data_IF_698661932304
#
_entry.id   IF_698661932304
#
_cell.length_a   1.000
_cell.length_b   1.000
_cell.length_c   1.000
_cell.angle_alpha   90.00
_cell.angle_beta   90.00
_cell.angle_gamma   90.00
#
_symmetry.space_group_name_H-M   'P 1'
#
loop_
_entity.id
_entity.type
_entity.pdbx_description
1 polymer ?
2 non-polymer ?
3 water ?
#
# COMPACT_ATOMS: atom_id res chain seq x y z
N UNK A 29 -0.50 -22.34 5.45
CA UNK A 29 -0.06 -21.04 4.93
C UNK A 29 0.86 -20.28 5.89
N UNK A 30 1.61 -19.32 5.34
CA UNK A 30 2.32 -18.33 6.10
C UNK A 30 1.36 -17.47 6.91
N UNK A 31 1.88 -16.84 7.94
CA UNK A 31 1.10 -15.92 8.77
C UNK A 31 1.69 -14.54 8.69
N UNK A 32 0.84 -13.55 8.44
CA UNK A 32 1.23 -12.14 8.47
C UNK A 32 0.83 -11.57 9.83
N UNK A 33 1.81 -11.13 10.61
CA UNK A 33 1.54 -10.46 11.87
C UNK A 33 1.24 -9.01 11.65
N UNK A 34 0.35 -8.45 12.44
CA UNK A 34 0.00 -7.06 12.41
C UNK A 34 -0.04 -6.49 13.79
N UNK A 35 0.77 -5.48 14.06
CA UNK A 35 0.78 -4.74 15.34
C UNK A 35 0.05 -3.45 15.13
N UNK A 36 -0.97 -3.20 15.91
CA UNK A 36 -1.81 -2.05 15.79
C UNK A 36 -1.27 -0.92 16.64
N UNK A 37 -1.01 0.22 16.02
CA UNK A 37 -0.67 1.45 16.72
C UNK A 37 -1.93 2.13 17.21
N UNK A 38 -1.74 3.06 18.12
CA UNK A 38 -2.88 3.64 18.80
C UNK A 38 -3.92 4.23 17.85
N UNK A 39 -3.47 4.91 16.78
CA UNK A 39 -4.38 5.55 15.83
C UNK A 39 -5.12 4.56 14.95
N UNK A 40 -4.74 3.29 14.98
CA UNK A 40 -5.53 2.26 14.30
C UNK A 40 -6.53 1.54 15.23
N UNK A 41 -6.53 1.90 16.51
CA UNK A 41 -7.54 1.35 17.44
C UNK A 41 -8.93 1.71 16.85
N UNK A 42 -9.86 0.74 16.84
CA UNK A 42 -11.20 1.01 16.30
C UNK A 42 -11.41 0.72 14.84
N UNK A 43 -10.34 0.62 14.05
CA UNK A 43 -10.48 0.26 12.65
C UNK A 43 -10.46 -1.24 12.47
N UNK A 44 -11.14 -1.72 11.45
CA UNK A 44 -11.03 -3.12 11.06
C UNK A 44 -9.62 -3.36 10.54
N UNK A 45 -8.99 -4.46 10.92
CA UNK A 45 -7.72 -4.86 10.33
C UNK A 45 -7.94 -5.29 8.89
N UNK A 46 -6.87 -5.22 8.09
CA UNK A 46 -6.97 -5.73 6.75
C UNK A 46 -7.43 -7.18 6.76
N UNK A 47 -8.22 -7.57 5.75
CA UNK A 47 -8.71 -8.94 5.61
C UNK A 47 -9.05 -9.15 4.16
N UNK A 48 -9.00 -10.40 3.71
CA UNK A 48 -9.44 -10.74 2.36
C UNK A 48 -10.97 -10.83 2.33
N UNK A 49 -11.59 -10.19 1.32
CA UNK A 49 -13.07 -10.23 1.19
C UNK A 49 -13.64 -11.63 0.99
N UNK A 50 -12.99 -12.40 0.11
CA UNK A 50 -13.38 -13.76 -0.21
C UNK A 50 -12.15 -14.64 -0.37
N UNK A 51 -12.38 -15.95 -0.52
CA UNK A 51 -11.30 -16.89 -0.82
C UNK A 51 -10.63 -16.59 -2.16
N UNK A 52 -11.34 -15.89 -3.02
CA UNK A 52 -10.80 -15.48 -4.32
C UNK A 52 -10.03 -14.19 -4.36
N UNK A 53 -10.12 -13.38 -3.32
CA UNK A 53 -9.45 -12.08 -3.36
C UNK A 53 -7.92 -12.17 -3.45
N UNK A 54 -7.29 -11.25 -4.16
CA UNK A 54 -5.85 -11.19 -4.33
C UNK A 54 -5.19 -10.28 -3.31
N UNK A 55 -5.91 -9.26 -2.86
CA UNK A 55 -5.39 -8.22 -1.99
C UNK A 55 -6.31 -7.96 -0.84
N UNK A 56 -5.78 -7.21 0.10
CA UNK A 56 -6.54 -6.72 1.22
C UNK A 56 -6.59 -5.21 1.17
N UNK A 57 -7.74 -4.58 1.38
CA UNK A 57 -7.81 -3.15 1.40
C UNK A 57 -7.14 -2.60 2.66
N UNK A 58 -6.43 -1.50 2.49
CA UNK A 58 -5.82 -0.78 3.58
C UNK A 58 -6.57 0.52 3.79
N UNK A 59 -6.76 0.89 5.04
CA UNK A 59 -7.55 2.08 5.42
C UNK A 59 -6.70 3.16 6.04
N UNK A 60 -7.13 4.41 5.84
CA UNK A 60 -6.47 5.56 6.44
C UNK A 60 -6.75 5.65 7.91
N UNK A 61 -5.69 5.66 8.70
CA UNK A 61 -5.79 5.83 10.15
C UNK A 61 -5.46 7.26 10.50
N UNK A 62 -6.08 8.18 9.81
CA UNK A 62 -5.97 9.58 10.17
C UNK A 62 -6.96 9.93 11.29
N UNK A 63 -6.76 11.09 11.91
CA UNK A 63 -7.58 11.51 13.03
C UNK A 63 -9.05 11.58 12.65
N UNK A 64 -9.93 11.15 13.55
CA UNK A 64 -11.36 11.36 13.35
C UNK A 64 -11.61 12.87 13.23
N UNK A 65 -12.60 13.24 12.40
CA UNK A 65 -13.10 14.62 12.33
C UNK A 65 -12.12 15.60 11.67
N UNK A 66 -11.13 15.03 10.98
CA UNK A 66 -10.09 15.73 10.24
C UNK A 66 -10.24 15.33 8.76
N UNK A 67 -10.34 16.32 7.87
CA UNK A 67 -10.32 16.06 6.42
C UNK A 67 -9.01 16.62 5.93
N UNK A 68 -8.20 15.71 5.40
CA UNK A 68 -6.91 16.07 4.83
C UNK A 68 -7.06 16.36 3.35
N UNK A 69 -6.57 17.48 2.90
CA UNK A 69 -6.75 17.96 1.54
C UNK A 69 -5.51 17.62 0.71
N UNK A 70 -5.69 16.91 -0.40
CA UNK A 70 -4.61 16.60 -1.31
C UNK A 70 -4.97 17.29 -2.62
N UNK A 71 -4.23 18.35 -2.93
CA UNK A 71 -4.54 19.15 -4.12
C UNK A 71 -3.91 18.52 -5.37
N UNK A 72 -4.38 18.94 -6.54
CA UNK A 72 -3.85 18.38 -7.79
C UNK A 72 -2.35 18.50 -7.87
N UNK A 73 -1.71 17.39 -8.21
CA UNK A 73 -0.28 17.30 -8.37
C UNK A 73 0.48 16.98 -7.10
N UNK A 74 -0.18 17.04 -5.95
CA UNK A 74 0.50 16.93 -4.66
C UNK A 74 0.48 15.50 -4.19
N UNK A 75 1.44 15.19 -3.33
CA UNK A 75 1.59 13.86 -2.74
C UNK A 75 1.70 13.95 -1.24
N UNK A 76 1.28 12.91 -0.54
CA UNK A 76 1.43 12.82 0.90
C UNK A 76 1.45 11.41 1.40
N UNK A 77 2.03 11.17 2.57
CA UNK A 77 1.96 9.90 3.24
C UNK A 77 0.76 9.81 4.12
N UNK A 78 0.02 8.76 3.94
CA UNK A 78 -1.21 8.51 4.70
C UNK A 78 -0.93 7.36 5.66
N UNK A 79 -1.06 7.59 6.96
CA UNK A 79 -0.80 6.52 7.93
C UNK A 79 -1.85 5.42 7.93
N UNK A 80 -1.44 4.17 8.10
CA UNK A 80 -2.36 3.06 8.33
C UNK A 80 -2.48 2.70 9.80
N UNK A 81 -1.54 3.13 10.62
CA UNK A 81 -1.48 2.71 12.01
C UNK A 81 -1.11 1.25 12.21
N UNK A 82 -0.52 0.60 11.21
CA UNK A 82 -0.15 -0.81 11.25
C UNK A 82 1.32 -1.01 11.09
N UNK A 83 1.90 -1.86 11.89
CA UNK A 83 3.21 -2.42 11.67
C UNK A 83 3.03 -3.85 11.19
N UNK A 84 3.63 -4.19 10.06
CA UNK A 84 3.56 -5.54 9.54
C UNK A 84 4.77 -6.35 9.96
N UNK A 85 4.53 -7.59 10.40
CA UNK A 85 5.62 -8.53 10.62
C UNK A 85 5.50 -9.59 9.54
N UNK A 86 6.14 -9.33 8.43
CA UNK A 86 6.11 -10.23 7.31
C UNK A 86 7.17 -11.32 7.55
N UNK A 87 6.79 -12.59 7.44
CA UNK A 87 7.79 -13.63 7.68
C UNK A 87 8.83 -13.71 6.59
N UNK A 88 10.03 -14.15 6.96
CA UNK A 88 11.14 -14.43 6.03
C UNK A 88 10.65 -15.21 4.83
N UNK A 89 11.01 -14.81 3.62
CA UNK A 89 10.60 -15.49 2.40
C UNK A 89 9.40 -14.87 1.72
N UNK A 90 8.88 -13.77 2.28
CA UNK A 90 7.68 -13.13 1.76
C UNK A 90 7.86 -11.60 1.73
N UNK A 91 7.00 -10.95 0.93
CA UNK A 91 6.93 -9.50 0.85
C UNK A 91 5.49 -9.07 0.84
N UNK A 92 5.25 -7.76 1.04
CA UNK A 92 3.95 -7.17 0.77
C UNK A 92 4.12 -6.08 -0.29
N UNK A 93 3.23 -6.08 -1.27
CA UNK A 93 3.19 -5.06 -2.32
C UNK A 93 2.01 -4.16 -2.06
N UNK A 94 2.23 -2.85 -1.99
CA UNK A 94 1.18 -1.86 -1.81
C UNK A 94 0.80 -1.35 -3.18
N UNK A 95 -0.40 -1.67 -3.60
CA UNK A 95 -0.90 -1.38 -4.94
C UNK A 95 -2.06 -0.40 -4.88
N UNK A 96 -2.33 0.28 -6.00
CA UNK A 96 -3.43 1.26 -6.00
C UNK A 96 -4.80 0.61 -5.99
N UNK A 97 -5.75 1.37 -5.46
CA UNK A 97 -7.15 0.97 -5.61
C UNK A 97 -7.65 1.52 -6.93
N UNK A 98 -8.31 0.68 -7.67
CA UNK A 98 -8.71 1.01 -9.02
C UNK A 98 -9.80 2.09 -9.07
N UNK A 99 -10.75 2.05 -8.14
CA UNK A 99 -11.81 3.04 -8.16
C UNK A 99 -11.36 4.47 -7.87
N UNK A 100 -10.48 4.66 -6.87
CA UNK A 100 -9.91 5.96 -6.59
C UNK A 100 -9.15 6.49 -7.81
N UNK A 101 -8.43 5.60 -8.48
CA UNK A 101 -7.64 6.01 -9.62
C UNK A 101 -8.58 6.52 -10.73
N UNK A 102 -9.62 5.76 -11.02
CA UNK A 102 -10.56 6.20 -12.02
C UNK A 102 -11.34 7.45 -11.65
N UNK A 103 -11.99 7.41 -10.50
CA UNK A 103 -12.92 8.46 -10.09
C UNK A 103 -12.21 9.75 -9.80
N UNK A 104 -11.05 9.67 -9.17
CA UNK A 104 -10.35 10.84 -8.63
C UNK A 104 -8.98 11.12 -9.20
N UNK A 105 -8.40 10.17 -9.91
CA UNK A 105 -7.04 10.31 -10.39
C UNK A 105 -5.96 10.15 -9.32
N UNK A 106 -6.33 9.51 -8.23
CA UNK A 106 -5.44 9.23 -7.11
C UNK A 106 -4.74 7.92 -7.32
N UNK A 107 -3.45 7.85 -7.10
CA UNK A 107 -2.74 6.60 -7.10
C UNK A 107 -1.68 6.55 -6.06
N UNK A 108 -0.96 5.44 -5.96
CA UNK A 108 0.19 5.29 -5.09
C UNK A 108 1.45 5.60 -5.90
N UNK A 109 2.18 6.62 -5.52
CA UNK A 109 3.27 7.10 -6.37
C UNK A 109 4.41 6.09 -6.50
N UNK A 110 4.68 5.39 -5.41
CA UNK A 110 5.74 4.37 -5.37
C UNK A 110 5.28 2.95 -5.69
N UNK A 111 4.19 2.82 -6.39
CA UNK A 111 3.59 1.53 -6.68
C UNK A 111 4.46 0.67 -7.57
N UNK A 112 4.48 -0.63 -7.34
CA UNK A 112 3.95 -1.32 -6.18
C UNK A 112 4.98 -1.08 -5.08
N UNK A 113 4.53 -0.58 -3.98
CA UNK A 113 5.36 -0.26 -2.84
C UNK A 113 5.87 -1.52 -2.21
N UNK A 114 7.14 -1.69 -2.01
CA UNK A 114 7.70 -2.94 -1.52
C UNK A 114 7.89 -2.85 -0.05
N UNK A 115 7.29 -3.77 0.70
CA UNK A 115 7.52 -3.89 2.13
C UNK A 115 8.16 -5.25 2.35
N UNK A 116 9.37 -5.27 2.92
CA UNK A 116 10.10 -6.54 3.11
C UNK A 116 9.98 -7.06 4.53
N UNK A 117 10.51 -8.27 4.74
CA UNK A 117 10.38 -8.95 6.01
C UNK A 117 11.21 -8.34 7.12
N UNK A 118 12.11 -7.43 6.81
CA UNK A 118 12.86 -6.66 7.82
C UNK A 118 12.13 -5.42 8.33
N UNK A 119 11.16 -4.94 7.58
CA UNK A 119 10.54 -3.65 7.88
C UNK A 119 9.61 -3.67 9.07
N UNK A 120 9.94 -2.91 10.09
CA UNK A 120 9.10 -2.86 11.27
C UNK A 120 8.63 -1.44 11.58
N UNK A 121 8.71 -0.55 10.62
CA UNK A 121 8.06 0.76 10.74
C UNK A 121 6.57 0.69 10.46
N UNK A 122 5.88 1.78 10.77
CA UNK A 122 4.49 1.93 10.42
C UNK A 122 4.37 1.95 8.90
N UNK A 123 3.42 1.22 8.38
CA UNK A 123 3.08 1.25 6.97
C UNK A 123 2.31 2.51 6.65
N UNK A 124 2.87 3.30 5.71
CA UNK A 124 2.23 4.53 5.23
C UNK A 124 2.10 4.42 3.71
N UNK A 125 1.03 4.96 3.18
CA UNK A 125 0.74 4.90 1.76
C UNK A 125 1.00 6.27 1.15
N UNK A 126 1.81 6.30 0.12
CA UNK A 126 2.16 7.54 -0.58
C UNK A 126 1.22 7.80 -1.70
N UNK A 127 0.20 8.58 -1.43
CA UNK A 127 -0.78 8.96 -2.44
C UNK A 127 -0.32 10.16 -3.22
N UNK A 128 -0.62 10.19 -4.51
CA UNK A 128 -0.46 11.36 -5.35
C UNK A 128 -1.75 11.64 -6.06
N UNK A 129 -2.13 12.91 -6.17
CA UNK A 129 -3.33 13.34 -6.89
C UNK A 129 -2.93 13.71 -8.29
N UNK A 130 -3.25 12.85 -9.27
CA UNK A 130 -2.98 13.10 -10.68
C UNK A 130 -4.24 13.46 -11.45
N UNK A 131 -5.25 13.88 -10.72
CA UNK A 131 -6.47 14.44 -11.29
C UNK A 131 -6.57 15.93 -11.08
N UNK A 132 -7.77 16.46 -11.33
CA UNK A 132 -8.02 17.91 -11.33
C UNK A 132 -8.76 18.40 -10.14
N UNK A 133 -9.20 17.52 -9.25
CA UNK A 133 -10.02 18.03 -8.17
C UNK A 133 -9.25 17.94 -6.87
N UNK A 134 -9.73 18.67 -5.89
CA UNK A 134 -9.11 18.56 -4.59
C UNK A 134 -9.61 17.21 -4.12
N UNK A 135 -8.76 16.45 -3.46
CA UNK A 135 -9.17 15.18 -2.92
C UNK A 135 -9.12 15.22 -1.41
N UNK A 136 -10.16 14.72 -0.77
CA UNK A 136 -10.24 14.67 0.67
C UNK A 136 -9.95 13.29 1.23
N UNK A 137 -8.99 13.19 2.11
CA UNK A 137 -8.67 11.96 2.79
C UNK A 137 -9.28 11.98 4.21
N UNK A 138 -10.01 10.93 4.53
CA UNK A 138 -10.82 10.82 5.76
C UNK A 138 -10.46 9.53 6.48
N UNK A 139 -10.64 9.50 7.80
CA UNK A 139 -10.43 8.28 8.59
C UNK A 139 -11.28 7.14 8.06
N UNK A 140 -10.67 5.96 7.88
CA UNK A 140 -11.38 4.79 7.45
C UNK A 140 -11.47 4.57 5.95
N UNK A 141 -11.09 5.58 5.15
CA UNK A 141 -11.14 5.50 3.70
C UNK A 141 -10.21 4.40 3.25
N UNK A 142 -10.68 3.60 2.30
CA UNK A 142 -9.79 2.60 1.68
C UNK A 142 -8.87 3.33 0.70
N UNK A 143 -7.55 3.18 0.91
CA UNK A 143 -6.55 4.01 0.20
C UNK A 143 -5.59 3.22 -0.67
N UNK A 144 -5.53 1.90 -0.54
CA UNK A 144 -4.63 1.03 -1.27
C UNK A 144 -5.03 -0.39 -1.03
N UNK A 145 -4.40 -1.29 -1.74
CA UNK A 145 -4.56 -2.71 -1.47
C UNK A 145 -3.21 -3.35 -1.29
N UNK A 146 -3.12 -4.26 -0.35
CA UNK A 146 -1.90 -4.98 -0.05
C UNK A 146 -1.99 -6.40 -0.58
N UNK A 147 -0.95 -6.80 -1.26
CA UNK A 147 -0.84 -8.17 -1.78
C UNK A 147 0.38 -8.80 -1.14
N UNK A 148 0.22 -9.97 -0.58
CA UNK A 148 1.27 -10.71 0.10
C UNK A 148 1.76 -11.78 -0.87
N UNK A 149 3.08 -11.91 -1.02
CA UNK A 149 3.65 -12.84 -2.00
C UNK A 149 4.93 -13.38 -1.50
N UNK A 150 5.28 -14.61 -1.93
CA UNK A 150 6.63 -15.09 -1.66
C UNK A 150 7.65 -14.21 -2.37
N UNK A 151 8.86 -14.15 -1.83
CA UNK A 151 9.91 -13.47 -2.52
C UNK A 151 11.14 -14.39 -2.54
N UNK A 152 11.85 -14.37 -3.65
CA UNK A 152 13.08 -15.13 -3.79
C UNK A 152 14.28 -14.24 -4.09
N UNK A 153 15.43 -14.71 -3.60
CA UNK A 153 16.70 -14.06 -3.88
C UNK A 153 17.53 -15.04 -4.73
N UNK A 154 17.65 -14.76 -6.03
CA UNK A 154 18.56 -15.57 -6.82
C UNK A 154 20.00 -15.33 -6.41
N UNK A 155 20.85 -16.30 -6.71
CA UNK A 155 22.29 -16.03 -6.74
C UNK A 155 22.58 -15.00 -7.85
N UNK A 156 23.42 -14.01 -7.57
CA UNK A 156 23.82 -12.97 -8.51
C UNK A 156 25.21 -13.29 -9.06
N UNK A 157 25.32 -13.50 -10.35
CA UNK A 157 26.56 -13.97 -10.95
C UNK A 157 26.96 -13.07 -12.07
N UNK A 158 28.09 -12.40 -11.93
CA UNK A 158 28.62 -11.61 -13.04
C UNK A 158 29.14 -12.54 -14.11
N UNK A 159 28.87 -12.18 -15.37
CA UNK A 159 29.26 -12.96 -16.53
C UNK A 159 29.87 -12.04 -17.58
N UNK A 160 30.63 -12.63 -18.48
CA UNK A 160 31.34 -11.83 -19.43
C UNK A 160 30.83 -12.05 -20.79
N UNK A 161 30.51 -10.90 -21.38
CA UNK A 161 30.83 -10.56 -22.74
C UNK A 161 31.36 -9.12 -22.53
N UNK A 167 13.52 -10.88 -28.87
CA UNK A 167 13.72 -9.51 -28.42
C UNK A 167 13.45 -9.40 -26.90
N UNK A 168 12.24 -9.78 -26.49
CA UNK A 168 11.90 -9.78 -25.05
C UNK A 168 11.38 -8.45 -24.57
N UNK A 169 10.56 -8.51 -23.53
CA UNK A 169 10.10 -7.32 -22.81
C UNK A 169 11.24 -6.83 -21.94
N UNK A 170 11.43 -5.51 -21.92
CA UNK A 170 12.41 -4.88 -21.00
C UNK A 170 13.03 -3.60 -21.57
N UNK A 171 12.99 -3.47 -22.91
CA UNK A 171 13.45 -2.26 -23.62
C UNK A 171 12.34 -1.26 -23.93
N UNK A 172 12.69 -0.17 -24.62
CA UNK A 172 11.77 0.96 -24.76
C UNK A 172 11.61 1.45 -26.22
X LIG B 1 5.73 0.91 0.92
X LIG B 1 6.96 1.60 0.70
X LIG B 1 4.61 1.51 0.06
X LIG B 1 3.62 2.24 0.78
#
# INVERSE_FOLDING_TARGET
MAHHHHHHMGTLEAQTQGPGSMTAASSSAPTLGIIRLEHAKGLDLPAYETAGSAGMDLRAAVAEDRQIVLLPGRRTLVPTGLILEIPQGYEVQIRPRSGLAFKNGITCLNTPGTIDSDYRGEVKVLLINLGDDDFRIERGMRIAQAVFAPVIQPKIEERAKISETARGAGGFGSTGTA
EDO C1 O1 C2 O2
#
